data_IF_329155553489
#
_entry.id   IF_329155553489
#
_cell.length_a   1.000
_cell.length_b   1.000
_cell.length_c   1.000
_cell.angle_alpha   90.00
_cell.angle_beta   90.00
_cell.angle_gamma   90.00
#
_symmetry.space_group_name_H-M   'P 1'
#
loop_
_entity.id
_entity.type
_entity.pdbx_description
1 polymer ?
#
# COMPACT_ATOMS: atom_id res chain seq x y z
N UNK A 1 -7.08 -8.03 6.46
CA UNK A 1 -7.37 -9.50 6.37
C UNK A 1 -7.65 -10.31 7.14
N UNK A 2 -6.81 -10.12 8.68
CA UNK A 2 -7.46 -10.77 10.20
C UNK A 2 -8.82 -10.34 10.39
N UNK A 3 -8.89 -8.96 9.95
CA UNK A 3 -10.01 -8.34 10.62
C UNK A 3 -11.08 -8.51 9.79
N UNK A 4 -10.94 -8.61 8.63
CA UNK A 4 -12.10 -8.64 7.63
C UNK A 4 -12.40 -10.38 7.59
N UNK A 5 -11.81 -11.51 7.69
CA UNK A 5 -11.73 -12.88 8.65
C UNK A 5 -12.49 -12.77 9.67
N UNK A 6 -12.11 -12.28 10.66
CA UNK A 6 -12.75 -12.66 12.13
C UNK A 6 -14.22 -11.27 12.06
N UNK A 7 -14.17 -10.45 11.12
CA UNK A 7 -15.85 -9.66 10.71
C UNK A 7 -16.79 -10.43 9.83
N UNK A 8 -16.10 -11.83 9.40
CA UNK A 8 -16.93 -12.13 8.36
C UNK A 8 -17.53 -13.92 9.23
N UNK A 9 -16.50 -14.42 10.22
CA UNK A 9 -16.84 -15.14 11.52
C UNK A 9 -17.68 -14.88 12.23
N UNK A 10 -18.58 -15.57 12.54
CA UNK A 10 -19.51 -15.21 14.44
C UNK A 10 -18.30 -15.29 15.30
N UNK A 11 -18.36 -14.21 15.89
CA UNK A 11 -17.60 -13.98 17.08
C UNK A 11 -17.95 -14.70 18.53
N UNK A 12 -16.95 -16.15 18.71
CA UNK A 12 -17.56 -17.00 19.73
C UNK A 12 -17.25 -15.84 21.15
N UNK A 13 -16.97 -14.95 21.29
CA UNK A 13 -17.57 -14.18 22.02
C UNK A 13 -18.10 -12.77 22.31
N UNK A 14 -18.27 -12.08 23.09
CA UNK A 14 -18.96 -10.92 22.77
C UNK A 14 -17.85 -10.02 23.28
N UNK A 15 -17.46 -8.75 22.48
CA UNK A 15 -16.64 -7.48 23.01
C UNK A 15 -17.41 -6.67 23.57
N UNK A 16 -17.64 -6.95 24.99
CA UNK A 16 -18.88 -5.68 25.96
C UNK A 16 -17.41 -5.09 26.56
N UNK A 17 -18.04 -4.09 27.51
CA UNK A 17 -17.22 -3.30 28.54
C UNK A 17 -16.26 -3.79 29.54
N UNK A 18 -17.41 -5.14 29.78
CA UNK A 18 -15.94 -6.36 31.05
C UNK A 18 -15.18 -6.62 30.47
N UNK A 19 -15.25 -7.00 28.89
CA UNK A 19 -13.85 -7.48 28.36
C UNK A 19 -12.55 -6.79 27.39
N UNK A 20 -13.34 -5.28 27.46
CA UNK A 20 -12.52 -3.98 27.16
C UNK A 20 -11.60 -3.68 28.48
N UNK A 21 -12.36 -3.78 29.74
CA UNK A 21 -11.47 -3.41 31.03
C UNK A 21 -10.14 -4.56 31.28
N UNK A 22 -10.16 -5.75 31.00
CA UNK A 22 -9.64 -6.83 30.67
C UNK A 22 -8.48 -7.13 30.01
N UNK A 23 -8.87 -6.53 28.73
CA UNK A 23 -7.82 -7.29 28.01
C UNK A 23 -8.05 -6.11 26.71
N UNK A 24 -6.93 -5.91 26.12
CA UNK A 24 -6.30 -5.24 25.31
C UNK A 24 -7.27 -5.81 24.01
N UNK A 25 -8.14 -4.70 23.08
CA UNK A 25 -8.65 -4.28 22.31
C UNK A 25 -8.06 -3.80 20.60
N UNK A 26 -7.47 -4.14 20.00
CA UNK A 26 -7.24 -3.77 18.92
C UNK A 26 -7.90 -3.09 18.07
N UNK A 27 -7.83 -1.59 17.28
CA UNK A 27 -8.06 -0.72 16.93
C UNK A 27 -8.08 -0.84 15.68
N UNK A 28 -8.88 -1.85 14.72
CA UNK A 28 -9.09 -2.33 13.48
C UNK A 28 -8.59 -1.07 12.32
N UNK A 29 -8.61 -0.60 12.47
CA UNK A 29 -7.91 0.43 11.55
C UNK A 29 -6.50 0.90 11.72
N UNK A 30 -6.29 1.11 12.89
CA UNK A 30 -4.53 1.02 13.88
C UNK A 30 -3.82 -0.59 13.28
N UNK A 31 -4.75 -1.36 13.47
CA UNK A 31 -3.90 -2.69 12.71
C UNK A 31 -4.26 -2.43 11.31
N UNK A 32 -5.05 -2.26 10.45
CA UNK A 32 -4.95 -2.35 9.04
C UNK A 32 -3.68 -1.55 8.47
N UNK A 33 -3.90 -0.15 8.75
CA UNK A 33 -2.32 0.95 8.94
C UNK A 33 -1.44 0.27 9.02
N UNK A 34 -0.93 -0.81 10.24
CA UNK A 34 0.18 -0.47 10.31
C UNK A 34 0.94 -2.23 9.65
N UNK A 35 -0.59 -2.70 9.19
CA UNK A 35 -0.44 -4.10 8.22
C UNK A 35 0.26 -3.44 6.97
N UNK A 36 -0.50 -2.42 6.44
CA UNK A 36 0.00 -1.98 5.06
C UNK A 36 1.64 -1.29 4.73
N UNK A 37 2.35 -1.15 6.11
CA UNK A 37 3.34 -0.31 6.26
C UNK A 37 4.29 -1.31 6.48
N UNK A 38 3.86 -2.65 6.79
CA UNK A 38 4.99 -3.54 7.26
C UNK A 38 4.95 -4.39 5.77
N UNK A 39 3.75 -5.03 5.51
CA UNK A 39 3.56 -5.42 3.88
C UNK A 39 4.15 -4.48 2.74
N UNK A 40 4.34 -3.48 2.98
CA UNK A 40 5.37 -2.67 2.42
C UNK A 40 7.11 -2.80 2.46
N UNK A 41 7.16 -2.77 3.98
CA UNK A 41 8.51 -3.08 4.22
C UNK A 41 9.27 -4.51 3.91
N UNK A 42 8.30 -6.00 3.96
CA UNK A 42 8.75 -6.47 3.72
C UNK A 42 8.54 -6.68 2.14
N UNK A 43 8.05 -6.29 1.29
CA UNK A 43 7.75 -6.16 -0.24
C UNK A 43 9.43 -5.56 -0.36
N UNK A 44 9.64 -4.32 -0.02
CA UNK A 44 10.76 -3.72 -0.49
C UNK A 44 12.30 -4.60 0.24
N UNK A 45 12.13 -5.40 1.43
CA UNK A 45 13.36 -6.61 2.01
C UNK A 45 13.29 -7.57 0.90
N UNK A 46 12.49 -7.75 0.57
CA UNK A 46 12.28 -8.81 -0.99
C UNK A 46 12.93 -8.29 -1.77
N UNK A 47 13.17 -6.94 -2.61
CA UNK A 47 13.41 -6.26 -3.49
C UNK A 47 14.74 -5.89 -3.23
N UNK A 48 14.93 -5.49 -1.76
CA UNK A 48 16.77 -5.10 -1.74
C UNK A 48 17.18 -6.71 -1.01
N UNK A 49 16.83 -8.19 -1.34
CA UNK A 49 17.93 -9.03 -0.84
C UNK A 49 18.03 -9.96 -2.29
N UNK A 50 19.75 -9.74 -2.34
CA UNK A 50 19.88 -10.06 -3.73
C UNK A 50 19.49 -11.79 -3.60
N UNK A 51 19.22 -12.25 -3.06
CA UNK A 51 18.50 -13.75 -3.23
C UNK A 51 17.05 -13.75 -3.20
N UNK A 52 16.39 -12.69 -3.08
CA UNK A 52 15.01 -13.05 -3.26
C UNK A 52 14.36 -11.85 -4.41
N UNK A 53 15.51 -11.17 -4.76
CA UNK A 53 15.05 -10.46 -6.07
C UNK A 53 15.29 -10.28 -7.22
N UNK A 54 15.66 -11.59 -7.62
CA UNK A 54 16.02 -12.63 -9.17
C UNK A 54 15.60 -13.73 -8.60
N UNK A 55 15.34 -14.14 -10.15
CA UNK A 55 14.96 -16.01 -10.76
C UNK A 55 15.78 -15.93 -11.59
N UNK A 56 17.04 -16.50 -11.60
CA UNK A 56 18.42 -16.16 -12.08
C UNK A 56 18.80 -15.25 -13.15
N UNK A 57 19.11 -14.88 -14.15
CA UNK A 57 19.05 -13.61 -14.21
C UNK A 57 18.13 -12.69 -14.72
N UNK A 58 16.75 -13.31 -14.34
CA UNK A 58 15.82 -12.22 -14.09
C UNK A 58 15.27 -11.85 -13.12
N UNK A 59 14.74 -10.47 -13.36
CA UNK A 59 14.46 -10.22 -11.44
C UNK A 59 13.07 -11.04 -11.34
N UNK A 60 13.12 -10.76 -10.02
CA UNK A 60 11.74 -11.96 -8.85
C UNK A 60 10.62 -10.97 -9.83
N UNK A 61 9.49 -11.80 -10.27
CA UNK A 61 8.58 -10.97 -11.06
C UNK A 61 7.37 -10.72 -10.21
N UNK A 62 7.31 -11.25 -9.16
CA UNK A 62 6.33 -10.97 -7.88
C UNK A 62 6.47 -9.82 -7.38
N UNK A 63 7.77 -8.93 -7.39
CA UNK A 63 7.68 -7.70 -6.89
C UNK A 63 6.71 -6.91 -7.90
N UNK A 64 6.72 -7.35 -9.10
CA UNK A 64 6.02 -6.18 -10.01
C UNK A 64 4.87 -6.79 -10.37
N UNK A 65 3.72 -5.38 -10.82
CA UNK A 65 2.83 -5.42 -11.28
C UNK A 65 2.48 -5.91 -12.79
N UNK A 66 2.30 -7.46 -12.86
CA UNK A 66 2.12 -7.97 -14.32
C UNK A 66 0.82 -6.98 -15.18
N UNK A 67 -0.11 -6.32 -14.48
CA UNK A 67 -1.55 -6.22 -14.85
C UNK A 67 -1.03 -4.83 -15.92
N UNK A 68 -0.16 -4.22 -15.10
CA UNK A 68 0.10 -2.82 -15.53
C UNK A 68 0.43 -3.05 -17.02
N UNK A 69 0.79 -4.27 -17.85
CA UNK A 69 1.16 -4.42 -19.22
C UNK A 69 0.05 -5.66 -19.62
N UNK A 70 0.05 -6.85 -18.73
CA UNK A 70 -1.16 -7.61 -19.33
C UNK A 70 -2.39 -7.45 -18.76
N UNK A 71 -3.35 -6.91 -19.81
CA UNK A 71 -4.87 -6.55 -19.58
C UNK A 71 -5.90 -6.98 -21.03
N UNK A 72 -6.80 -6.73 -21.01
CA UNK A 72 -7.53 -7.53 -21.74
C UNK A 72 -7.47 -6.42 -23.20
N UNK A 73 -7.35 -6.37 -24.20
CA UNK A 73 -7.11 -5.89 -25.70
C UNK A 73 -8.17 -5.44 -25.96
N UNK A 74 -9.71 -6.46 -25.72
CA UNK A 74 -10.76 -6.21 -26.11
C UNK A 74 -11.75 -5.11 -25.82
N UNK A 75 -11.31 -4.87 -24.01
CA UNK A 75 -12.41 -4.11 -23.03
C UNK A 75 -11.50 -2.75 -22.57
N UNK A 76 -10.16 -2.18 -22.97
CA UNK A 76 -9.72 -1.42 -22.68
C UNK A 76 -8.70 -0.99 -23.37
N UNK A 77 -8.50 0.34 -23.77
CA UNK A 77 -7.08 1.15 -24.14
C UNK A 77 -6.58 1.05 -23.12
N UNK A 78 -5.20 0.65 -23.22
CA UNK A 78 -3.88 0.71 -21.99
C UNK A 78 -3.93 3.03 -21.92
N UNK A 79 -4.53 3.31 -20.29
CA UNK A 79 -4.32 4.02 -19.76
C UNK A 79 -3.50 4.44 -18.77
N UNK A 80 -2.67 5.04 -18.86
CA UNK A 80 -1.61 5.76 -17.36
C UNK A 80 -2.56 5.72 -16.14
N UNK A 81 -2.29 4.84 -15.18
CA UNK A 81 -2.81 5.18 -13.74
C UNK A 81 -2.47 6.86 -13.31
N UNK A 82 -3.18 7.73 -13.12
CA UNK A 82 -2.69 8.93 -12.99
C UNK A 82 -1.40 9.16 -11.60
N UNK A 83 -0.49 9.84 -11.60
CA UNK A 83 0.51 9.82 -11.02
C UNK A 83 1.62 9.10 -10.99
N UNK A 84 1.64 7.94 -11.55
CA UNK A 84 2.92 7.11 -11.97
C UNK A 84 4.02 7.53 -12.59
N UNK A 85 3.18 8.55 -13.95
CA UNK A 85 4.53 8.86 -14.45
C UNK A 85 4.78 8.02 -15.62
N UNK A 86 4.33 7.28 -15.65
CA UNK A 86 5.07 5.56 -16.22
C UNK A 86 4.33 5.54 -17.62
N UNK A 87 5.27 5.05 -18.98
CA UNK A 87 4.84 4.77 -20.39
C UNK A 87 4.07 3.45 -20.36
N UNK A 88 3.38 2.94 -21.61
CA UNK A 88 2.97 1.76 -21.49
C UNK A 88 4.02 0.96 -21.82
N UNK A 89 3.64 0.10 -21.27
CA UNK A 89 5.02 -1.16 -20.99
C UNK A 89 5.90 -1.27 -20.26
N UNK A 90 6.06 -0.20 -19.03
CA UNK A 90 7.12 0.22 -18.16
C UNK A 90 7.03 -1.01 -17.42
N UNK A 91 7.33 -1.81 -16.90
CA UNK A 91 7.57 -2.21 -15.44
C UNK A 91 7.32 -1.52 -14.14
N UNK A 92 6.04 -2.02 -13.52
CA UNK A 92 6.19 -1.41 -12.21
C UNK A 92 6.15 -2.11 -10.69
N UNK A 93 6.97 -1.23 -10.10
CA UNK A 93 7.23 -1.94 -8.68
C UNK A 93 5.59 -2.42 -8.33
N UNK A 94 5.00 -3.54 -7.63
CA UNK A 94 3.64 -3.66 -6.92
C UNK A 94 3.84 -2.62 -5.82
N UNK A 95 3.00 -1.64 -6.16
CA UNK A 95 2.66 -0.40 -5.32
C UNK A 95 1.29 -0.28 -4.86
N UNK A 96 0.65 -1.09 -4.32
CA UNK A 96 -0.39 -1.46 -3.80
C UNK A 96 -0.93 -0.65 -2.53
N UNK A 97 0.45 -1.60 -1.72
CA UNK A 97 0.62 -0.63 -0.03
C UNK A 97 0.54 0.58 -0.07
N UNK A 98 1.46 0.89 -0.87
CA UNK A 98 1.90 2.27 -0.90
C UNK A 98 0.50 3.10 -1.35
N UNK A 99 -0.33 3.44 -2.30
CA UNK A 99 -1.37 3.82 -2.50
C UNK A 99 -2.27 3.67 -1.27
N UNK A 100 -2.70 2.47 -0.35
CA UNK A 100 -3.39 2.64 0.91
C UNK A 100 -2.35 3.65 1.99
N UNK A 101 -1.44 3.41 1.78
CA UNK A 101 -0.29 4.50 2.98
C UNK A 101 -0.55 6.06 2.14
N UNK A 102 -0.40 6.17 1.29
CA UNK A 102 -0.70 7.23 0.74
C UNK A 102 -1.86 7.83 1.19
N UNK A 103 -3.39 7.23 0.95
CA UNK A 103 -4.43 7.92 1.80
C UNK A 103 -4.55 7.92 3.12
N UNK A 104 -4.23 6.82 3.86
CA UNK A 104 -3.98 6.79 5.57
C UNK A 104 -3.10 8.33 5.95
N UNK A 105 -1.63 7.63 5.29
CA UNK A 105 -1.11 9.16 6.03
C UNK A 105 -1.57 10.48 5.61
N UNK A 106 -1.53 10.39 4.56
CA UNK A 106 -2.39 12.09 3.61
C UNK A 106 -3.32 12.50 4.73
N UNK A 107 -4.00 11.94 5.29
CA UNK A 107 -5.39 12.18 6.21
C UNK A 107 -4.93 12.31 7.65
N UNK A 108 -3.87 11.93 7.99
CA UNK A 108 -2.90 11.85 9.45
C UNK A 108 -2.04 12.73 9.44
N UNK A 109 -1.25 13.28 8.60
CA UNK A 109 0.21 14.03 8.51
C UNK A 109 0.19 14.33 7.11
N UNK A 110 -0.46 15.46 6.33
CA UNK A 110 -0.32 15.64 5.13
C UNK A 110 0.88 15.66 4.16
N UNK A 111 2.02 16.45 5.21
CA UNK A 111 3.40 16.31 4.93
C UNK A 111 4.42 15.28 4.58
N UNK A 112 4.05 14.01 5.28
CA UNK A 112 4.65 13.00 5.58
C UNK A 112 3.55 12.14 4.10
N UNK A 113 2.41 12.64 3.88
CA UNK A 113 1.87 11.91 2.61
C UNK A 113 2.61 12.50 1.49
N UNK A 114 2.92 13.81 1.21
CA UNK A 114 3.47 14.59 0.52
C UNK A 114 4.90 13.73 -0.23
N UNK A 115 5.73 13.76 1.03
CA UNK A 115 6.70 12.76 1.23
C UNK A 115 6.66 11.52 0.77
N UNK A 116 5.89 10.93 0.96
CA UNK A 116 5.76 9.53 0.21
C UNK A 116 5.35 9.20 -1.20
N UNK A 117 4.06 10.07 -1.73
CA UNK A 117 3.79 10.33 -2.89
C UNK A 117 5.14 10.91 -3.95
N UNK A 118 6.11 11.44 -3.24
CA UNK A 118 7.40 11.89 -4.24
C UNK A 118 8.27 10.65 -4.32
N UNK A 119 8.32 10.18 -2.91
CA UNK A 119 9.25 8.49 -2.97
C UNK A 119 8.66 7.54 -3.77
N UNK A 120 7.01 7.51 -4.02
CA UNK A 120 6.78 6.68 -5.00
C UNK A 120 7.03 7.14 -5.97
N UNK A 121 7.00 8.16 -6.70
CA UNK A 121 7.38 8.29 -8.04
C UNK A 121 8.85 8.23 -8.44
N UNK A 122 9.61 8.54 -7.39
CA UNK A 122 11.00 8.29 -7.41
C UNK A 122 11.23 6.89 -7.68
N UNK A 123 10.57 5.99 -6.95
CA UNK A 123 11.07 4.62 -6.80
C UNK A 123 10.73 3.83 -8.36
N UNK A 124 9.10 4.74 -9.29
CA UNK A 124 8.43 3.46 -10.24
C UNK A 124 9.59 4.51 -11.64
N UNK A 125 10.12 6.02 -11.50
CA UNK A 125 11.17 6.35 -12.40
C UNK A 125 12.22 5.85 -12.51
N UNK A 126 12.71 5.57 -10.92
CA UNK A 126 14.04 4.66 -11.29
C UNK A 126 14.22 3.37 -12.12
N UNK A 127 12.76 2.86 -11.93
CA UNK A 127 13.37 1.16 -12.67
C UNK A 127 13.41 1.54 -14.63
N UNK A 128 12.79 2.76 -14.67
CA UNK A 128 13.63 2.93 -16.18
C UNK A 128 14.72 3.52 -16.65
N UNK A 129 15.78 3.85 -15.58
CA UNK A 129 17.27 4.16 -15.27
C UNK A 129 17.87 3.29 -15.18
N UNK A 130 18.40 2.90 -14.08
CA UNK A 130 19.28 1.99 -13.56
C UNK A 130 19.23 1.53 -11.72
N UNK A 131 19.55 0.26 -12.05
CA UNK A 131 19.62 -0.67 -10.56
C UNK A 131 20.00 -0.36 -9.09
N UNK A 132 21.03 0.67 -9.34
CA UNK A 132 21.83 2.10 -8.29
C UNK A 132 20.99 2.37 -7.54
N UNK A 133 19.95 3.51 -9.14
CA UNK A 133 18.91 4.37 -8.22
C UNK A 133 17.95 3.69 -7.86
N UNK A 134 17.05 2.75 -8.13
CA UNK A 134 16.10 1.99 -7.73
C UNK A 134 16.09 1.14 -6.63
N UNK A 135 17.46 1.26 -6.09
CA UNK A 135 18.20 0.41 -4.83
C UNK A 135 17.81 1.22 -4.25
N UNK A 136 18.46 2.17 -4.26
CA UNK A 136 18.86 3.43 -3.16
C UNK A 136 17.12 4.28 -3.21
N UNK A 137 16.25 4.45 -3.93
CA UNK A 137 14.92 4.80 -3.72
C UNK A 137 14.14 3.61 -2.82
N UNK A 138 14.50 2.45 -3.24
CA UNK A 138 13.87 1.17 -2.32
C UNK A 138 14.25 1.39 -0.51
N UNK A 139 15.51 1.52 -0.45
CA UNK A 139 16.04 2.40 1.00
C UNK A 139 15.18 3.12 1.51
N UNK A 140 15.18 4.07 0.66
CA UNK A 140 14.48 5.80 1.70
C UNK A 140 13.15 5.45 1.66
N UNK A 141 12.48 4.44 0.81
CA UNK A 141 10.86 4.00 0.70
C UNK A 141 10.69 2.95 2.22
N UNK A 142 11.91 2.14 2.08
CA UNK A 142 11.94 1.21 3.74
C UNK A 142 11.99 1.95 4.91
N UNK A 143 12.68 2.94 5.04
CA UNK A 143 12.73 3.70 6.19
C UNK A 143 11.47 4.84 5.95
N UNK A 144 11.16 5.29 5.41
CA UNK A 144 9.67 5.81 5.66
C UNK A 144 8.10 5.50 6.02
N UNK A 145 8.82 3.80 5.60
CA UNK A 145 7.82 2.54 6.03
C UNK A 145 7.92 2.42 7.60
N UNK A 146 9.25 2.15 8.04
CA UNK A 146 9.32 1.79 9.27
C UNK A 146 8.84 2.85 10.12
N UNK A 147 8.99 3.68 9.78
CA UNK A 147 8.33 5.72 10.67
C UNK A 147 6.71 5.77 10.40
N UNK A 148 6.48 5.11 9.82
CA UNK A 148 5.05 5.09 9.34
C UNK A 148 4.35 3.93 10.17
N UNK A 149 5.10 2.69 10.34
CA UNK A 149 4.50 2.18 11.55
C UNK A 149 4.72 2.28 12.64
N UNK A 150 5.78 3.54 13.26
CA UNK A 150 6.21 4.44 14.59
C UNK A 150 4.91 5.42 14.43
N UNK A 151 4.59 6.19 13.77
CA UNK A 151 3.69 6.79 13.57
C UNK A 151 2.00 6.65 14.27
N UNK A 152 1.36 5.60 13.30
CA UNK A 152 0.60 4.73 12.98
C UNK A 152 0.23 3.67 14.67
N UNK A 153 1.26 3.44 15.14
CA UNK A 153 1.35 2.48 16.52
C UNK A 153 1.08 3.85 17.60
N UNK A 154 1.43 5.28 17.44
CA UNK A 154 0.87 6.21 18.34
C UNK A 154 -0.65 6.98 18.16
N UNK A 155 -0.77 6.77 16.86
CA UNK A 155 -1.81 7.52 16.36
C UNK A 155 -3.10 6.64 16.79
N UNK A 156 -4.01 7.90 17.68
CA UNK A 156 -5.19 6.90 18.39
C UNK A 156 -6.70 7.78 16.70
N UNK A 157 -7.02 6.26 16.21
CA UNK A 157 -7.73 6.25 15.07
C UNK A 157 -9.45 6.11 15.60
N UNK A 158 -10.14 7.35 15.28
CA UNK A 158 -11.69 7.67 15.67
C UNK A 158 -12.44 7.18 14.64
N UNK A 159 -13.35 7.67 14.87
CA UNK A 159 -14.94 7.72 13.76
C UNK A 159 -14.30 8.79 12.56
N UNK A 160 -13.82 10.07 13.09
CA UNK A 160 -13.43 11.03 11.57
C UNK A 160 -12.36 10.31 10.89
N UNK A 161 -11.56 9.49 11.42
CA UNK A 161 -10.19 8.74 10.74
C UNK A 161 -11.05 8.13 9.71
N UNK A 162 -11.54 7.00 9.77
CA UNK A 162 -12.73 6.42 9.21
C UNK A 162 -12.92 7.21 8.03
N UNK A 163 -14.17 7.88 8.47
CA UNK A 163 -14.74 8.72 7.43
C UNK A 163 -14.38 9.50 6.48
N UNK A 164 -12.71 9.82 7.31
CA UNK A 164 -11.69 10.65 6.11
C UNK A 164 -11.48 9.91 4.90
N UNK A 165 -11.15 8.85 5.71
CA UNK A 165 -10.25 7.75 5.13
C UNK A 165 -11.45 7.38 3.71
N UNK A 166 -12.35 6.95 4.15
CA UNK A 166 -13.45 6.68 2.96
C UNK A 166 -13.68 7.03 2.15
N UNK A 167 -14.13 8.45 2.57
CA UNK A 167 -14.13 9.83 1.28
C UNK A 167 -12.65 9.58 0.51
N UNK A 168 -11.87 10.07 0.92
CA UNK A 168 -10.54 9.63 0.80
C UNK A 168 -10.36 8.36 -0.89
N UNK A 169 -10.60 7.72 -0.51
CA UNK A 169 -10.92 6.04 -0.98
C UNK A 169 -11.72 6.31 -2.11
N UNK A 170 -13.31 6.48 -2.08
CA UNK A 170 -14.07 7.18 -3.20
C UNK A 170 -13.33 8.23 -3.81
N UNK A 171 -13.04 9.61 -3.50
CA UNK A 171 -12.34 10.22 -3.84
C UNK A 171 -10.97 9.87 -5.16
N UNK A 172 -10.50 9.09 -4.40
CA UNK A 172 -9.20 8.26 -5.53
C UNK A 172 -10.04 7.00 -6.54
N UNK A 173 -11.12 6.72 -6.33
CA UNK A 173 -11.56 5.88 -7.10
C UNK A 173 -12.42 6.76 -8.16
N UNK A 174 -12.90 7.60 -7.88
CA UNK A 174 -13.54 8.51 -9.12
C UNK A 174 -11.97 8.94 -10.11
N UNK A 175 -11.35 9.03 -9.51
CA UNK A 175 -9.82 9.33 -10.82
C UNK A 175 -9.27 8.46 -10.79
N UNK A 176 -9.80 7.18 -10.66
CA UNK A 176 -9.13 5.77 -11.34
C UNK A 176 -7.93 5.76 -11.05
N UNK A 177 -7.43 5.99 -9.77
CA UNK A 177 -6.66 5.92 -9.01
C UNK A 177 -5.96 3.98 -8.92
N UNK A 178 -7.19 3.29 -8.72
CA UNK A 178 -7.05 2.16 -8.57
C UNK A 178 -7.92 1.28 -9.76
N UNK A 179 -7.11 1.76 -10.85
CA UNK A 179 -7.45 1.03 -12.30
C UNK A 179 -6.64 -0.26 -12.59
N UNK A 180 -5.75 -0.79 -11.74
CA UNK A 180 -5.24 -1.96 -11.47
C UNK A 180 -6.31 -2.96 -10.63
N UNK A 181 -5.57 -4.42 -10.77
CA UNK A 181 -6.58 -5.70 -9.67
C UNK A 181 -6.24 -5.47 -8.38
N UNK A 182 -4.76 -5.32 -8.09
CA UNK A 182 -4.17 -5.50 -6.81
C UNK A 182 -4.43 -4.13 -6.10
N UNK A 183 -4.09 -3.16 -7.01
CA UNK A 183 -4.85 -1.65 -5.95
C UNK A 183 -6.16 -1.77 -5.84
N UNK A 184 -7.07 -2.05 -6.53
CA UNK A 184 -8.86 -2.33 -6.30
C UNK A 184 -9.15 -2.81 -5.32
N UNK A 185 -7.84 -4.31 -5.18
CA UNK A 185 -8.67 -5.63 -4.26
C UNK A 185 -8.15 -4.57 -2.86
N UNK A 186 -6.73 -4.07 -2.75
CA UNK A 186 -6.73 -3.50 -1.24
C UNK A 186 -7.80 -2.45 -0.61
N UNK A 187 -7.73 -1.93 -1.97
CA UNK A 187 -9.16 -0.11 -1.49
C UNK A 187 -10.86 -0.92 -1.46
N UNK A 188 -11.09 -2.14 -1.81
CA UNK A 188 -11.72 -2.78 -1.36
C UNK A 188 -12.26 -3.72 0.16
N UNK A 189 -10.98 -3.86 -0.11
CA UNK A 189 -10.60 -4.74 1.38
C UNK A 189 -10.31 -4.36 2.57
N UNK A 190 -9.78 -2.65 2.70
CA UNK A 190 -9.35 -1.60 4.17
C UNK A 190 -10.61 -1.48 4.23
#
# INVERSE_FOLDING_TARGET
ELDTFTAIQPAHYKIDSDYRKRKIVANGMQTWAIGQAIALEHRLDALLDPKRNRDGIFPELVLYDCQACHHSLMEQKWQPRPGTGLGPGVVRFDDSNLLMLQIIVSNIDPKKGTLLVEQTKILHKSTTENEANYYAAAKALKKTSADLVTLFSKHNFGKKDVSSLLNSLVEKAKKAEFSDYVGAEQAIMG
#
